data_IF_195504156864
#
_entry.id   IF_195504156864
#
_cell.length_a   1.000
_cell.length_b   1.000
_cell.length_c   1.000
_cell.angle_alpha   90.00
_cell.angle_beta   90.00
_cell.angle_gamma   90.00
#
_symmetry.space_group_name_H-M   'P 1'
#
loop_
_entity.id
_entity.type
_entity.pdbx_description
1 polymer ?
#
# COMPACT_ATOMS: atom_id res chain seq x y z
N UNK A 1 11.52 22.12 -14.48
CA UNK A 1 10.79 21.39 -13.80
C UNK A 1 9.68 22.00 -12.89
N UNK A 2 8.77 21.52 -12.34
CA UNK A 2 7.82 21.67 -11.24
C UNK A 2 9.08 21.73 -9.97
N UNK A 3 9.45 22.77 -9.21
CA UNK A 3 9.78 23.43 -7.67
C UNK A 3 9.92 21.64 -7.08
N UNK A 4 8.71 21.21 -6.56
CA UNK A 4 8.58 20.43 -5.29
C UNK A 4 9.06 19.07 -6.23
N UNK A 5 9.00 19.08 -7.71
CA UNK A 5 9.42 17.27 -8.17
C UNK A 5 10.90 17.63 -8.06
N UNK A 6 11.54 19.04 -8.35
CA UNK A 6 12.93 19.04 -8.25
C UNK A 6 13.49 18.53 -7.10
N UNK A 7 12.82 19.22 -6.00
CA UNK A 7 13.30 19.37 -4.61
C UNK A 7 13.19 18.21 -4.13
N UNK A 8 12.05 16.99 -4.16
CA UNK A 8 12.01 15.97 -3.99
C UNK A 8 13.05 14.70 -5.04
N UNK A 9 13.14 15.28 -6.20
CA UNK A 9 14.47 14.46 -6.43
C UNK A 9 15.98 14.83 -5.96
N UNK A 10 16.13 15.62 -5.69
CA UNK A 10 17.35 16.32 -5.14
C UNK A 10 17.59 16.02 -3.58
N UNK A 11 16.40 15.97 -2.74
CA UNK A 11 16.30 15.62 -1.40
C UNK A 11 16.75 14.14 -1.64
N UNK A 12 16.13 13.65 -2.67
CA UNK A 12 16.74 11.77 -2.67
C UNK A 12 17.96 11.47 -3.32
N UNK A 13 18.79 12.61 -4.08
CA UNK A 13 19.92 11.97 -4.23
C UNK A 13 21.29 12.84 -3.89
N UNK A 14 20.88 14.04 -2.51
CA UNK A 14 21.88 14.55 -1.81
C UNK A 14 21.73 14.69 -0.29
N UNK A 15 20.79 13.75 0.24
CA UNK A 15 20.55 13.76 1.76
C UNK A 15 20.38 12.58 2.60
N UNK A 16 19.87 12.54 3.54
CA UNK A 16 19.31 10.93 4.38
C UNK A 16 18.33 10.77 3.97
N UNK A 17 17.86 10.78 3.02
CA UNK A 17 17.07 10.29 2.28
C UNK A 17 15.76 8.99 2.64
N UNK A 18 16.23 8.18 3.01
CA UNK A 18 16.09 6.41 3.33
C UNK A 18 15.28 6.77 4.67
N UNK A 19 16.88 7.42 5.56
CA UNK A 19 16.51 7.06 6.97
C UNK A 19 15.35 8.34 7.22
N UNK A 20 14.93 9.53 7.05
CA UNK A 20 14.29 10.47 6.68
C UNK A 20 12.87 9.56 6.05
N UNK A 21 12.83 8.89 5.18
CA UNK A 21 11.38 7.99 4.78
C UNK A 21 11.37 7.09 6.07
N UNK A 22 12.30 6.47 7.03
CA UNK A 22 12.00 5.82 7.66
C UNK A 22 10.94 5.98 8.78
N UNK A 23 10.93 7.45 9.01
CA UNK A 23 9.90 8.44 9.80
C UNK A 23 8.42 8.13 9.08
N UNK A 24 8.32 8.21 7.83
CA UNK A 24 6.92 8.00 7.13
C UNK A 24 6.73 6.62 6.86
N UNK A 25 7.75 5.29 6.39
CA UNK A 25 7.24 4.31 6.13
C UNK A 25 8.57 2.85 7.34
N UNK A 26 8.27 3.65 8.54
CA UNK A 26 9.11 2.07 9.23
C UNK A 26 8.74 0.87 9.12
N UNK A 27 10.22 0.25 8.90
CA UNK A 27 9.95 -1.14 9.07
C UNK A 27 8.83 -1.63 10.24
N UNK A 28 8.30 -2.83 9.88
CA UNK A 28 7.75 -3.33 11.14
C UNK A 28 8.58 -3.98 11.98
N UNK A 29 8.52 -4.37 13.16
CA UNK A 29 9.79 -5.08 13.12
C UNK A 29 9.30 -6.94 13.32
N UNK A 30 10.29 -7.69 12.49
CA UNK A 30 9.69 -8.91 12.24
C UNK A 30 8.95 -9.55 13.62
N UNK A 31 7.89 -9.21 13.72
CA UNK A 31 7.07 -10.53 13.96
C UNK A 31 6.37 -11.80 13.46
N UNK A 32 6.36 -12.98 14.38
CA UNK A 32 5.67 -14.16 13.54
C UNK A 32 4.33 -13.64 14.01
N UNK A 33 3.59 -14.51 12.78
CA UNK A 33 2.68 -14.33 12.60
C UNK A 33 1.49 -15.25 13.60
N UNK A 34 0.51 -14.88 14.60
CA UNK A 34 -0.05 -15.78 15.50
C UNK A 34 -0.69 -16.89 14.40
N UNK A 35 -0.57 -18.28 14.43
CA UNK A 35 -1.17 -19.10 14.01
C UNK A 35 -3.02 -19.42 15.19
N UNK A 36 -3.79 -19.09 14.38
CA UNK A 36 -5.18 -19.62 14.51
C UNK A 36 -5.03 -21.49 15.72
N UNK A 37 -4.90 -21.32 17.21
CA UNK A 37 -4.19 -22.53 17.51
C UNK A 37 -5.72 -24.19 17.13
N UNK A 38 -6.35 -23.65 16.92
CA UNK A 38 -7.75 -24.67 16.18
C UNK A 38 -7.01 -25.72 15.24
N UNK A 39 -7.03 -24.03 14.29
CA UNK A 39 -6.81 -24.47 12.71
C UNK A 39 -5.38 -25.16 12.81
N UNK A 40 -4.38 -24.70 13.43
CA UNK A 40 -2.92 -25.56 13.59
C UNK A 40 -3.36 -27.04 14.02
N UNK A 41 -4.05 -26.82 15.04
CA UNK A 41 -4.57 -28.29 15.75
C UNK A 41 -4.91 -29.52 15.12
N UNK A 42 -5.87 -28.96 13.56
CA UNK A 42 -6.70 -29.63 12.84
C UNK A 42 -5.04 -29.83 11.49
N UNK A 43 -4.34 -28.94 11.39
CA UNK A 43 -3.19 -29.36 10.28
C UNK A 43 -2.33 -30.54 11.29
N UNK A 44 -2.47 -30.38 12.08
CA UNK A 44 -1.10 -31.33 12.19
C UNK A 44 -1.84 -32.96 12.54
N UNK A 45 -2.77 -32.92 13.43
CA UNK A 45 -3.53 -34.53 13.34
C UNK A 45 -4.02 -34.37 11.62
N UNK A 46 -4.01 -33.75 10.92
CA UNK A 46 -4.43 -34.16 9.15
C UNK A 46 -3.17 -34.49 8.95
N UNK A 47 -1.91 -33.95 9.39
CA UNK A 47 -0.43 -34.51 8.98
C UNK A 47 0.15 -35.76 9.31
N UNK A 48 -0.45 -35.80 10.71
CA UNK A 48 -0.02 -37.26 10.95
C UNK A 48 -1.11 -38.32 10.70
N UNK A 49 -2.17 -37.98 9.66
CA UNK A 49 -2.81 -39.41 9.47
C UNK A 49 -2.57 -39.17 7.66
N UNK A 50 -1.92 -38.60 7.46
CA UNK A 50 -1.86 -38.28 5.79
C UNK A 50 -3.15 -37.81 4.79
N UNK A 51 -3.80 -37.23 5.81
CA UNK A 51 -5.55 -37.03 5.52
C UNK A 51 -5.20 -35.43 4.49
N UNK A 52 -5.15 -35.86 2.90
CA UNK A 52 -4.73 -34.68 2.43
C UNK A 52 -5.73 -33.90 2.01
N UNK A 53 -7.14 -34.31 2.30
CA UNK A 53 -8.24 -33.28 2.18
C UNK A 53 -8.35 -32.72 3.23
N UNK A 54 -8.35 -33.15 4.11
CA UNK A 54 -8.15 -32.03 5.55
C UNK A 54 -7.16 -31.26 5.67
N UNK A 55 -5.79 -31.77 5.22
CA UNK A 55 -4.67 -31.13 5.73
C UNK A 55 -4.83 -29.79 4.44
N UNK A 56 -5.11 -29.76 3.25
CA UNK A 56 -5.01 -28.92 2.39
C UNK A 56 -5.91 -27.83 2.73
N UNK A 57 -6.81 -28.44 2.90
CA UNK A 57 -8.34 -27.38 2.71
C UNK A 57 -8.27 -26.35 4.71
N UNK A 58 -7.58 -26.89 5.30
CA UNK A 58 -7.16 -26.12 6.37
C UNK A 58 -5.56 -25.39 5.85
N UNK A 59 -5.10 -25.77 5.56
CA UNK A 59 -3.74 -24.52 5.56
C UNK A 59 -4.21 -23.73 4.71
N UNK A 60 -5.38 -23.95 3.49
CA UNK A 60 -6.06 -23.08 2.98
C UNK A 60 -6.72 -21.59 3.39
N UNK A 61 -7.42 -21.87 4.41
CA UNK A 61 -7.73 -21.30 5.95
C UNK A 61 -6.92 -20.19 6.29
N UNK A 62 -5.36 -20.48 6.39
CA UNK A 62 -4.75 -19.59 7.29
C UNK A 62 -4.31 -18.47 6.38
N UNK A 63 -3.55 -17.41 6.98
CA UNK A 63 -3.39 -16.28 6.33
C UNK A 63 -2.36 -15.98 5.49
N UNK A 64 -1.32 -17.23 5.43
CA UNK A 64 -0.18 -17.17 4.63
C UNK A 64 -0.16 -19.01 4.42
N UNK A 65 -0.49 -19.20 2.99
CA UNK A 65 -0.39 -20.89 2.80
C UNK A 65 1.73 -20.89 2.41
N UNK A 66 2.21 -22.15 3.25
CA UNK A 66 3.61 -22.35 3.23
C UNK A 66 4.36 -22.58 2.04
N UNK A 67 3.49 -22.58 0.93
CA UNK A 67 3.78 -22.88 -0.21
C UNK A 67 3.61 -22.51 -1.56
N UNK A 68 4.96 -21.56 -1.81
CA UNK A 68 4.41 -20.59 -3.24
C UNK A 68 4.14 -21.28 -4.31
N UNK A 69 3.08 -21.61 -4.86
CA UNK A 69 3.02 -22.22 -5.99
C UNK A 69 1.60 -21.67 -6.62
N UNK A 70 1.34 -21.85 -7.59
CA UNK A 70 0.39 -20.80 -8.91
C UNK A 70 -0.98 -21.21 -8.81
N UNK A 71 -1.14 -22.61 -8.40
CA UNK A 71 -2.46 -23.28 -7.96
C UNK A 71 -3.44 -22.56 -6.59
N UNK A 72 -2.25 -22.31 -5.65
CA UNK A 72 -3.06 -21.97 -4.17
C UNK A 72 -3.78 -21.51 -4.51
N UNK A 73 -3.89 -20.03 -5.04
CA UNK A 73 -4.48 -18.85 -5.32
C UNK A 73 -6.05 -19.13 -5.96
N UNK A 74 -5.89 -20.10 -7.05
CA UNK A 74 -7.03 -20.50 -7.17
C UNK A 74 -8.14 -21.40 -6.63
N UNK A 75 -7.20 -22.80 -5.86
CA UNK A 75 -8.19 -23.24 -4.74
C UNK A 75 -8.58 -22.72 -3.63
N UNK A 76 -7.71 -21.74 -3.12
CA UNK A 76 -8.67 -20.88 -2.35
C UNK A 76 -9.56 -20.29 -2.36
N UNK A 77 -9.67 -19.64 -3.98
CA UNK A 77 -11.24 -18.99 -3.86
C UNK A 77 -12.21 -19.95 -4.37
N UNK A 78 -11.94 -21.26 -5.09
CA UNK A 78 -12.87 -22.05 -5.76
C UNK A 78 -12.60 -23.24 -4.42
N UNK A 79 -13.03 -23.70 -3.44
CA UNK A 79 -13.30 -24.56 -2.44
C UNK A 79 -13.62 -25.99 -2.99
N UNK A 80 -14.75 -25.67 -3.88
CA UNK A 80 -14.94 -27.42 -4.83
C UNK A 80 -14.29 -27.55 -5.76
N UNK A 81 -12.64 -26.95 -6.22
CA UNK A 81 -11.68 -27.61 -6.66
C UNK A 81 -11.20 -28.20 -6.48
N UNK A 82 -10.61 -27.99 -4.77
CA UNK A 82 -10.26 -29.16 -4.20
C UNK A 82 -10.41 -31.33 -4.34
N UNK A 83 -12.04 -31.28 -4.96
CA UNK A 83 -12.37 -32.11 -4.98
C UNK A 83 -12.41 -32.71 -6.30
N UNK A 84 -12.36 -31.70 -7.10
CA UNK A 84 -12.58 -31.71 -8.61
C UNK A 84 -10.92 -31.76 -9.24
N UNK A 85 -9.83 -31.42 -8.95
CA UNK A 85 -8.40 -31.60 -9.01
C UNK A 85 -7.68 -32.49 -7.92
N UNK A 86 -7.89 -33.69 -8.04
CA UNK A 86 -6.96 -34.66 -6.75
C UNK A 86 -5.49 -34.95 -7.11
N UNK A 87 -5.20 -34.92 -7.98
CA UNK A 87 -4.33 -34.99 -8.59
C UNK A 87 -3.16 -34.09 -7.93
N UNK A 88 -3.91 -33.17 -8.46
CA UNK A 88 -3.08 -31.12 -7.63
C UNK A 88 -3.37 -31.08 -6.35
N UNK A 89 -4.32 -32.08 -5.76
CA UNK A 89 -3.96 -31.74 -3.69
C UNK A 89 -3.12 -32.80 -3.37
N UNK A 90 -2.49 -33.67 -4.34
CA UNK A 90 -1.73 -34.67 -4.04
C UNK A 90 -0.28 -34.31 -4.10
N UNK A 91 -0.33 -33.70 -5.32
CA UNK A 91 0.80 -32.67 -5.80
C UNK A 91 1.33 -31.94 -4.54
N UNK A 92 0.58 -30.97 -3.98
CA UNK A 92 0.97 -30.12 -3.09
C UNK A 92 1.11 -30.85 -1.62
N UNK A 93 0.16 -31.84 -1.66
CA UNK A 93 0.34 -32.04 0.09
C UNK A 93 1.90 -32.91 -0.18
N UNK A 94 2.31 -33.95 -1.02
CA UNK A 94 3.68 -34.32 -1.06
C UNK A 94 4.61 -33.49 -0.70
N UNK A 95 4.54 -32.07 -1.59
CA UNK A 95 5.32 -31.41 -0.88
C UNK A 95 5.38 -30.61 0.58
N UNK A 96 4.04 -30.93 1.26
CA UNK A 96 4.16 -30.26 2.50
C UNK A 96 4.41 -31.59 3.51
N UNK A 97 4.57 -32.73 2.84
CA UNK A 97 5.08 -33.87 3.84
C UNK A 97 6.40 -34.26 3.83
N UNK A 98 7.43 -33.30 2.47
CA UNK A 98 8.70 -33.48 2.32
C UNK A 98 9.16 -32.43 3.21
N UNK A 99 8.42 -31.43 3.22
CA UNK A 99 8.91 -30.00 3.87
C UNK A 99 8.68 -30.30 5.46
N UNK A 100 8.14 -30.87 5.86
CA UNK A 100 7.79 -31.38 7.62
C UNK A 100 6.92 -29.99 8.36
N UNK A 101 6.33 -30.94 9.71
CA UNK A 101 5.26 -30.02 10.04
C UNK A 101 5.83 -28.61 10.67
N UNK A 102 7.23 -28.19 11.17
CA UNK A 102 7.76 -27.19 11.56
C UNK A 102 8.35 -26.40 10.67
N UNK A 103 8.61 -26.91 9.16
CA UNK A 103 9.03 -25.84 8.33
C UNK A 103 7.57 -25.24 8.22
N UNK A 104 6.15 -26.05 7.81
CA UNK A 104 5.08 -25.73 7.59
C UNK A 104 5.14 -24.72 8.30
N UNK A 105 4.63 -25.02 9.92
CA UNK A 105 4.33 -24.07 10.83
C UNK A 105 5.36 -22.33 10.66
N UNK A 106 6.77 -22.84 10.22
CA UNK A 106 7.05 -21.32 10.23
C UNK A 106 6.84 -20.97 9.07
N UNK A 107 6.70 -21.28 7.86
CA UNK A 107 6.31 -20.80 6.94
C UNK A 107 4.86 -20.03 6.95
N UNK A 108 3.93 -20.39 7.76
CA UNK A 108 2.04 -19.97 7.92
C UNK A 108 2.92 -18.77 8.36
N UNK A 109 3.35 -19.01 9.83
CA UNK A 109 3.95 -17.89 10.41
C UNK A 109 4.76 -16.67 10.46
N UNK A 110 4.99 -17.00 9.04
CA UNK A 110 5.87 -15.62 8.37
C UNK A 110 5.55 -14.41 8.63
N UNK A 111 5.82 -13.41 8.77
CA UNK A 111 5.19 -11.87 8.98
C UNK A 111 4.31 -11.46 7.68
N UNK A 112 3.45 -10.53 7.27
CA UNK A 112 3.00 -10.05 6.43
C UNK A 112 3.84 -9.46 5.94
N UNK A 113 4.25 -9.79 4.15
CA UNK A 113 4.98 -8.87 3.30
C UNK A 113 5.34 -7.59 3.49
N UNK A 114 6.38 -7.08 3.76
CA UNK A 114 7.12 -5.56 4.13
C UNK A 114 5.72 -4.45 2.83
N UNK A 115 5.72 -5.05 1.81
CA UNK A 115 4.89 -4.54 0.51
C UNK A 115 3.39 -4.04 0.91
N UNK A 116 2.72 -5.66 1.53
CA UNK A 116 1.36 -5.10 2.27
C UNK A 116 1.45 -4.39 3.53
N UNK A 117 2.35 -4.18 4.44
CA UNK A 117 2.11 -3.76 5.44
C UNK A 117 2.50 -2.01 5.10
N UNK A 118 2.97 -1.65 3.96
CA UNK A 118 2.97 -0.14 4.01
C UNK A 118 1.60 0.53 3.86
N UNK A 119 0.81 0.60 3.08
CA UNK A 119 -0.12 0.97 2.73
C UNK A 119 -0.98 2.22 3.41
N UNK A 120 -0.93 1.78 4.78
CA UNK A 120 -1.46 2.37 5.78
C UNK A 120 -0.17 3.30 6.63
N UNK A 121 1.01 3.23 6.45
CA UNK A 121 2.27 4.14 7.00
C UNK A 121 1.78 5.30 6.69
N UNK A 122 1.73 5.75 5.92
CA UNK A 122 1.44 7.47 5.03
C UNK A 122 0.62 7.87 6.13
N UNK A 123 -0.84 7.27 6.17
CA UNK A 123 -2.12 7.98 6.89
C UNK A 123 -1.70 7.90 8.42
N UNK A 124 -0.87 7.01 8.84
CA UNK A 124 -0.27 6.82 10.33
C UNK A 124 0.42 8.12 10.70
N UNK A 125 1.09 8.51 9.83
CA UNK A 125 2.57 9.24 9.69
C UNK A 125 1.33 10.87 9.61
N UNK A 126 0.68 10.59 8.88
CA UNK A 126 -0.34 12.40 8.84
C UNK A 126 -0.68 12.40 9.89
N UNK A 127 -1.40 10.70 10.46
CA UNK A 127 -2.49 11.04 12.27
C UNK A 127 -1.41 11.51 13.06
N UNK A 128 -0.04 11.49 13.18
CA UNK A 128 0.84 11.96 14.03
C UNK A 128 1.49 13.35 14.24
N UNK A 129 0.62 13.89 13.43
CA UNK A 129 1.00 15.62 13.87
C UNK A 129 2.16 15.75 12.34
N UNK A 130 2.88 14.83 11.69
CA UNK A 130 4.49 15.08 11.15
C UNK A 130 3.93 16.22 9.99
N UNK A 131 2.50 16.18 9.78
CA UNK A 131 2.43 17.87 8.95
C UNK A 131 2.15 19.12 9.32
N UNK A 132 2.32 19.06 10.45
CA UNK A 132 2.49 20.05 12.14
C UNK A 132 1.02 20.61 11.92
N UNK A 133 0.30 19.77 12.18
CA UNK A 133 -1.69 20.07 12.21
C UNK A 133 -1.85 18.42 12.29
N UNK A 134 -3.12 18.58 13.47
CA UNK A 134 -3.43 17.46 14.00
C UNK A 134 -4.61 17.22 12.66
N UNK A 135 -5.02 16.07 12.30
CA UNK A 135 -5.97 15.99 11.25
C UNK A 135 -7.18 15.83 11.86
N UNK A 136 -8.58 15.90 11.59
CA UNK A 136 -9.63 16.45 12.11
C UNK A 136 -10.59 15.50 11.45
N UNK A 137 -12.03 15.10 11.99
CA UNK A 137 -12.89 14.23 11.97
C UNK A 137 -13.54 15.60 10.57
N UNK A 138 -14.89 14.59 9.41
CA UNK A 138 -15.12 15.80 8.67
C UNK A 138 -16.21 16.44 9.10
N UNK A 139 -17.07 16.83 10.24
CA UNK A 139 -17.67 17.90 10.71
C UNK A 139 -16.82 18.70 11.53
N UNK A 140 -15.79 18.72 11.61
CA UNK A 140 -14.77 20.13 12.19
C UNK A 140 -14.27 20.35 11.01
N UNK A 141 -13.73 19.30 10.04
CA UNK A 141 -13.05 19.84 8.94
C UNK A 141 -13.53 21.14 7.61
N UNK A 142 -15.16 20.61 7.75
CA UNK A 142 -16.35 21.61 7.37
C UNK A 142 -16.22 23.16 7.92
N UNK A 143 -16.39 22.70 9.17
CA UNK A 143 -16.53 24.11 10.24
C UNK A 143 -15.15 25.00 10.15
N UNK A 144 -14.00 24.54 10.51
CA UNK A 144 -12.90 25.16 10.63
C UNK A 144 -12.38 26.11 9.16
N UNK A 145 -11.95 27.01 9.09
CA UNK A 145 -11.65 28.17 8.34
C UNK A 145 -10.36 28.31 7.59
N UNK A 146 -9.63 27.63 8.85
CA UNK A 146 -8.18 27.83 8.49
C UNK A 146 -7.74 26.32 7.54
N UNK A 147 -6.13 26.03 8.29
CA UNK A 147 -5.47 24.77 7.75
C UNK A 147 -5.90 23.62 7.87
N UNK A 148 -6.33 22.44 7.61
CA UNK A 148 -6.93 21.29 7.91
C UNK A 148 -6.57 20.20 7.53
N UNK A 149 -6.74 18.93 7.38
CA UNK A 149 -6.30 17.33 7.22
C UNK A 149 -7.73 16.86 7.69
N UNK A 150 -8.28 16.06 6.74
CA UNK A 150 -9.63 15.20 6.41
C UNK A 150 -8.76 13.93 7.34
N UNK A 151 -9.45 13.35 8.62
CA UNK A 151 -9.27 12.36 8.90
C UNK A 151 -10.37 11.57 9.09
N UNK A 152 -10.52 10.74 7.68
CA UNK A 152 -12.03 9.81 7.15
C UNK A 152 -11.64 8.39 6.39
N UNK A 153 -12.54 7.59 6.84
CA UNK A 153 -12.13 6.41 5.77
C UNK A 153 -12.30 6.88 3.79
N UNK A 154 -11.67 5.91 3.65
CA UNK A 154 -11.67 5.98 1.97
C UNK A 154 -12.57 6.45 1.49
N UNK A 155 -13.87 5.87 1.76
CA UNK A 155 -15.52 6.11 1.37
C UNK A 155 -15.36 7.22 1.53
N UNK A 156 -15.77 7.72 3.10
CA UNK A 156 -15.74 8.93 3.42
C UNK A 156 -15.02 9.98 2.77
N UNK A 157 -13.95 9.67 2.08
CA UNK A 157 -12.82 10.87 1.00
C UNK A 157 -13.50 10.90 -0.03
N UNK A 158 -14.26 9.49 -0.32
CA UNK A 158 -14.24 10.15 -1.36
C UNK A 158 -15.73 10.58 -1.83
N UNK A 159 -16.85 10.97 -1.24
CA UNK A 159 -18.25 11.23 -0.67
C UNK A 159 -17.54 12.50 -1.01
N UNK A 160 -16.62 12.97 0.28
CA UNK A 160 -16.05 14.16 0.25
C UNK A 160 -15.86 14.92 -1.23
N UNK A 161 -14.95 13.82 -1.78
CA UNK A 161 -14.54 14.71 -3.28
C UNK A 161 -15.09 14.73 -3.92
N UNK A 162 -16.25 14.07 -3.88
CA UNK A 162 -17.43 13.80 -5.18
C UNK A 162 -18.52 15.23 -4.95
N UNK A 163 -18.49 15.25 -3.80
CA UNK A 163 -19.84 15.99 -2.89
C UNK A 163 -18.90 17.60 -3.30
N UNK A 164 -18.14 17.92 -2.85
CA UNK A 164 -17.20 19.21 -2.71
C UNK A 164 -16.09 19.57 -3.54
N UNK A 165 -15.59 18.76 -4.25
CA UNK A 165 -14.38 19.26 -5.00
C UNK A 165 -14.53 18.75 -6.37
N UNK A 166 -15.66 18.53 -6.83
CA UNK A 166 -16.29 17.63 -7.92
C UNK A 166 -15.00 16.84 -8.56
N UNK A 167 -15.05 15.42 -7.67
CA UNK A 167 -13.77 14.51 -8.19
C UNK A 167 -14.62 13.49 -8.62
N UNK A 168 -15.04 13.09 -9.73
CA UNK A 168 -15.78 12.28 -10.97
C UNK A 168 -14.71 11.15 -10.99
N UNK A 169 -13.41 11.20 -10.87
CA UNK A 169 -12.78 9.89 -10.95
C UNK A 169 -12.97 8.34 -10.39
N UNK A 170 -13.22 7.07 -10.56
CA UNK A 170 -13.36 6.29 -9.91
C UNK A 170 -12.17 5.51 -9.03
N UNK A 171 -11.11 6.22 -8.30
CA UNK A 171 -10.27 6.13 -7.53
C UNK A 171 -10.54 6.74 -6.38
N UNK A 172 -9.47 6.11 -4.97
CA UNK A 172 -9.47 6.08 -3.53
C UNK A 172 -8.74 7.33 -3.83
N UNK A 173 -8.80 8.27 -2.70
CA UNK A 173 -7.80 9.01 -1.63
C UNK A 173 -7.10 9.07 -0.73
N UNK A 174 -5.31 8.89 -0.97
CA UNK A 174 -5.02 9.02 0.47
C UNK A 174 -5.18 10.09 0.96
N UNK A 175 -4.81 10.98 0.56
CA UNK A 175 -5.14 12.23 1.35
C UNK A 175 -5.78 13.36 0.94
N UNK A 176 -6.92 14.47 1.70
CA UNK A 176 -7.49 16.13 1.75
C UNK A 176 -6.90 16.14 2.71
N UNK A 177 -6.82 17.57 2.24
CA UNK A 177 -6.41 18.86 2.71
C UNK A 177 -7.07 20.24 2.30
N UNK A 178 -7.07 21.41 3.30
CA UNK A 178 -7.30 22.50 3.19
C UNK A 178 -6.01 23.28 3.80
N UNK A 179 -5.06 23.90 3.00
CA UNK A 179 -4.36 25.13 3.03
C UNK A 179 -4.48 26.05 2.51
N UNK A 180 -4.28 27.16 2.96
CA UNK A 180 -4.43 28.58 2.77
C UNK A 180 -5.33 28.95 1.94
N UNK A 181 -6.76 28.61 2.30
CA UNK A 181 -8.10 28.44 1.67
C UNK A 181 -8.35 27.58 0.29
N UNK A 182 -7.27 26.98 -0.06
CA UNK A 182 -7.14 25.66 -0.97
C UNK A 182 -7.41 24.65 -0.79
N UNK A 183 -8.41 23.85 -1.30
CA UNK A 183 -8.21 22.50 -1.34
C UNK A 183 -7.21 22.12 -1.98
N UNK A 184 -6.60 20.82 -1.60
CA UNK A 184 -5.55 19.87 -2.17
C UNK A 184 -6.19 18.20 -1.88
N UNK A 185 -5.85 17.48 -2.93
CA UNK A 185 -6.10 16.26 -2.67
C UNK A 185 -5.01 15.18 -3.16
N UNK A 186 -4.88 14.23 -2.64
CA UNK A 186 -3.63 13.32 -3.57
C UNK A 186 -3.64 11.72 -3.34
N UNK A 187 -3.02 11.08 -4.06
CA UNK A 187 -2.60 9.35 -3.78
C UNK A 187 -1.17 9.63 -3.49
N UNK A 188 -0.52 8.71 -2.55
CA UNK A 188 0.42 8.33 -1.56
C UNK A 188 0.89 6.90 -1.97
N UNK A 189 2.38 6.88 -2.68
CA UNK A 189 2.47 5.83 -3.06
C UNK A 189 4.29 5.90 -2.74
N UNK A 190 4.52 4.34 -1.99
CA UNK A 190 6.23 3.94 -2.08
C UNK A 190 6.40 2.92 -2.63
N UNK A 191 7.20 3.67 -3.94
CA UNK A 191 7.87 2.50 -4.74
C UNK A 191 8.92 2.45 -4.50
N UNK A 192 8.90 0.77 -4.10
CA UNK A 192 10.35 0.24 -3.43
C UNK A 192 10.64 -0.64 -4.54
N UNK A 193 10.88 -0.84 -5.71
CA UNK A 193 11.30 -0.94 -6.78
C UNK A 193 10.36 -1.10 -8.45
N UNK A 194 11.74 -1.29 -9.32
CA UNK A 194 10.77 -1.27 -10.85
C UNK A 194 10.13 -2.42 -11.29
N UNK A 195 8.80 -2.69 -11.71
CA UNK A 195 8.62 -3.32 -12.42
C UNK A 195 6.82 -3.13 -12.17
N UNK A 196 6.06 -4.78 -13.07
CA UNK A 196 4.74 -4.58 -13.42
C UNK A 196 3.44 -4.18 -11.69
N UNK A 197 3.65 -4.47 -10.91
CA UNK A 197 3.10 -3.79 -9.85
C UNK A 197 3.13 -2.64 -9.40
N UNK A 198 4.70 -2.38 -9.25
CA UNK A 198 5.06 -0.76 -9.14
C UNK A 198 4.95 0.15 -9.99
N UNK A 199 4.64 -0.43 -11.56
CA UNK A 199 4.05 0.68 -12.68
C UNK A 199 3.15 0.90 -12.39
N UNK A 200 2.23 -0.19 -11.99
CA UNK A 200 0.40 -0.06 -11.75
C UNK A 200 0.01 1.02 -10.62
N UNK A 201 0.92 1.18 -9.57
CA UNK A 201 1.00 2.06 -8.36
C UNK A 201 1.56 3.59 -8.40
N UNK A 202 2.57 3.58 -9.64
CA UNK A 202 2.66 4.78 -9.96
C UNK A 202 1.80 5.27 -10.92
N UNK A 203 0.68 4.90 -12.05
CA UNK A 203 -0.23 4.79 -12.74
C UNK A 203 -1.18 5.31 -12.25
N UNK A 204 -1.41 4.58 -10.86
CA UNK A 204 -2.58 4.95 -10.39
C UNK A 204 -2.89 6.26 -9.20
N UNK A 205 -1.46 6.59 -8.96
CA UNK A 205 -1.18 8.23 -8.17
C UNK A 205 -1.16 9.48 -9.35
N UNK A 206 -0.92 9.12 -11.15
CA UNK A 206 -0.81 9.93 -11.76
C UNK A 206 -1.67 10.08 -12.58
N UNK A 207 -2.80 8.75 -12.13
CA UNK A 207 -4.35 9.21 -12.87
C UNK A 207 -5.23 10.24 -11.86
N UNK A 208 -4.75 9.57 -10.44
CA UNK A 208 -5.39 11.00 -9.65
C UNK A 208 -4.49 12.20 -10.08
N UNK A 209 -3.37 12.79 -10.09
CA UNK A 209 -2.86 13.63 -10.69
C UNK A 209 -3.58 14.46 -11.40
N UNK A 210 -3.97 13.47 -12.29
CA UNK A 210 -4.18 14.14 -14.11
C UNK A 210 -5.97 14.47 -13.68
N UNK A 211 -6.97 13.90 -12.55
CA UNK A 211 -8.34 14.11 -12.71
C UNK A 211 -8.47 15.70 -13.51
N UNK A 212 -9.25 15.74 -14.44
CA UNK A 212 -9.61 17.24 -14.65
C UNK A 212 -11.16 17.81 -14.14
N UNK A 213 -11.34 19.10 -13.90
CA UNK A 213 -12.33 19.40 -13.59
C UNK A 213 -12.63 19.59 -12.13
N UNK A 214 -11.49 18.74 -11.54
CA UNK A 214 -11.18 18.99 -9.83
C UNK A 214 -11.14 20.33 -9.22
N UNK A 215 -11.92 20.87 -8.25
CA UNK A 215 -12.09 21.89 -7.62
C UNK A 215 -10.94 22.27 -6.27
N UNK A 216 -9.81 21.17 -6.75
CA UNK A 216 -8.23 21.48 -5.91
C UNK A 216 -7.14 21.01 -6.33
N UNK A 217 -5.99 21.31 -5.78
CA UNK A 217 -4.70 21.08 -6.32
C UNK A 217 -4.77 19.69 -5.99
N UNK A 218 -4.48 18.98 -7.45
CA UNK A 218 -3.91 17.65 -7.42
C UNK A 218 -2.59 17.45 -7.32
N UNK A 219 -1.97 16.51 -5.93
CA UNK A 219 -0.83 15.84 -5.97
C UNK A 219 -0.34 14.14 -5.83
N UNK A 220 0.58 14.31 -6.33
CA UNK A 220 0.91 12.77 -6.17
C UNK A 220 2.27 12.43 -5.01
N UNK A 221 1.99 11.87 -4.46
CA UNK A 221 2.71 11.83 -2.62
C UNK A 221 3.64 10.66 -3.15
N UNK A 222 4.73 10.85 -3.55
CA UNK A 222 5.89 9.57 -4.05
C UNK A 222 6.71 9.44 -3.56
N UNK A 223 7.40 8.60 -3.35
CA UNK A 223 8.53 7.79 -2.56
C UNK A 223 8.94 7.10 -3.36
N UNK A 224 10.64 6.79 -3.26
CA UNK A 224 11.12 5.83 -3.54
C UNK A 224 12.10 6.01 -4.78
N UNK A 225 12.11 4.31 -5.47
CA UNK A 225 12.91 4.28 -7.13
C UNK A 225 12.51 5.63 -8.39
N UNK A 226 11.67 5.70 -7.68
CA UNK A 226 11.40 6.80 -8.91
C UNK A 226 12.23 8.14 -9.09
N UNK A 227 13.14 8.63 -8.00
CA UNK A 227 13.96 9.83 -7.84
C UNK A 227 15.38 9.48 -7.84
N UNK A 228 15.53 7.72 -8.23
CA UNK A 228 17.00 7.72 -8.45
C UNK A 228 17.45 7.80 -9.98
N UNK A 229 18.60 8.85 -10.46
CA UNK A 229 19.15 9.72 -11.24
C UNK A 229 19.23 8.28 -12.29
N UNK A 230 18.64 7.88 -13.67
CA UNK A 230 18.54 7.24 -14.05
C UNK A 230 17.86 7.18 -15.61
N UNK A 231 17.95 5.87 -16.28
CA UNK A 231 17.37 5.48 -17.81
C UNK A 231 16.11 4.90 -17.08
N UNK A 232 15.44 4.57 -16.01
CA UNK A 232 13.97 3.89 -15.54
C UNK A 232 13.25 4.58 -16.14
N UNK A 233 11.67 4.27 -16.15
CA UNK A 233 10.76 4.71 -16.54
C UNK A 233 9.95 5.79 -16.00
N UNK A 234 10.27 5.35 -14.81
CA UNK A 234 9.30 6.37 -13.66
C UNK A 234 10.22 7.91 -13.30
N UNK A 235 11.94 7.64 -13.48
CA UNK A 235 12.81 8.72 -13.57
C UNK A 235 12.13 9.60 -14.69
N UNK A 236 12.32 9.06 -15.79
CA UNK A 236 12.49 9.56 -17.02
C UNK A 236 11.00 10.28 -17.34
N UNK A 237 9.70 9.86 -16.85
CA UNK A 237 8.37 10.44 -16.36
C UNK A 237 8.32 11.17 -15.88
N UNK A 238 8.69 11.40 -14.48
CA UNK A 238 8.60 12.69 -14.14
C UNK A 238 9.74 13.72 -14.04
N UNK A 239 10.58 13.81 -15.12
CA UNK A 239 12.04 14.73 -15.69
C UNK A 239 11.42 14.90 -16.97
N UNK A 240 10.47 14.20 -17.34
CA UNK A 240 9.98 14.81 -18.59
C UNK A 240 8.76 14.87 -18.96
N UNK A 241 8.13 13.84 -19.52
CA UNK A 241 6.16 14.29 -19.48
C UNK A 241 5.38 14.41 -18.25
N UNK A 242 5.88 14.50 -16.88
CA UNK A 242 5.10 15.05 -15.88
C UNK A 242 5.93 16.29 -15.66
N UNK A 243 6.80 16.74 -15.75
CA UNK A 243 7.47 17.31 -15.44
C UNK A 243 7.27 19.03 -14.94
N UNK A 244 6.04 19.06 -15.19
CA UNK A 244 5.14 20.48 -14.55
C UNK A 244 4.35 19.80 -13.39
N UNK A 245 3.78 18.62 -13.24
CA UNK A 245 3.04 18.47 -12.46
C UNK A 245 3.57 18.16 -10.80
N UNK A 246 2.65 18.53 -9.89
CA UNK A 246 2.87 18.56 -8.77
C UNK A 246 3.25 16.73 -8.12
N UNK A 247 4.13 16.24 -8.01
CA UNK A 247 4.83 14.90 -7.80
C UNK A 247 6.12 15.54 -6.87
N UNK A 248 5.51 15.17 -5.40
CA UNK A 248 6.32 15.66 -4.52
C UNK A 248 6.28 14.19 -3.41
N UNK A 249 7.46 14.33 -2.51
CA UNK A 249 7.74 13.61 -1.45
C UNK A 249 6.95 13.58 -0.28
N UNK A 250 6.97 12.81 0.59
CA UNK A 250 6.30 12.97 1.62
C UNK A 250 6.83 13.88 2.34
N UNK A 251 8.47 13.95 2.26
CA UNK A 251 9.31 14.96 2.90
C UNK A 251 9.63 15.77 2.94
N UNK A 252 8.80 16.47 1.50
CA UNK A 252 8.96 18.18 1.35
C UNK A 252 7.14 18.17 1.58
N UNK A 253 6.18 17.22 1.39
CA UNK A 253 4.75 17.32 1.32
C UNK A 253 4.11 18.68 2.96
N UNK A 254 5.06 18.68 3.68
CA UNK A 254 4.57 19.87 4.60
C UNK A 254 4.83 21.63 3.92
N UNK A 255 5.94 21.50 3.56
CA UNK A 255 6.51 22.81 2.99
C UNK A 255 5.83 23.02 2.03
N UNK A 256 5.27 21.55 0.97
CA UNK A 256 4.51 22.44 -0.53
C UNK A 256 3.09 22.55 0.13
N UNK A 257 2.69 22.12 1.13
CA UNK A 257 1.08 22.37 1.41
C UNK A 257 0.85 23.83 2.33
N UNK A 258 2.16 24.19 3.21
CA UNK A 258 1.83 25.49 3.65
C UNK A 258 2.37 26.74 2.47
N UNK A 259 2.56 26.39 1.45
CA UNK A 259 3.39 27.33 0.36
C UNK A 259 1.75 27.47 -0.87
N UNK A 260 0.93 26.85 -0.76
CA UNK A 260 -0.37 26.44 -1.40
C UNK A 260 -0.70 28.11 -1.83
#
# INVERSE_FOLDING_TARGET
MNHWTQLSIEYANQRSYLDDLFHVYPTIPEGIRDLDGELWKKVEKAFKKKDNATLLETLLKMDLFPIKDSYVAYLKRDKASLKRNPATVDRLCGRLYEMGLDKIFSRSSEPKETNCQIGPLFKRWVNNKSLGIAPVKLAEFLKAKGNAILDASDAEMMAFAKEHLNYTHNKGLDFIGRFNGKYVIGEAKFLTDFGGHQNAQFNDAISTLKAKGVKATTIAILDGVLYIKGKNKMHKDITGKLKKENIVSALVLREFLYQL
#
